data_IF_709368590739
#
_entry.id   IF_709368590739
#
_cell.length_a   1.000
_cell.length_b   1.000
_cell.length_c   1.000
_cell.angle_alpha   90.00
_cell.angle_beta   90.00
_cell.angle_gamma   90.00
#
_symmetry.space_group_name_H-M   'P 1'
#
loop_
_entity.id
_entity.type
_entity.pdbx_description
1 polymer ?
#
# COMPACT_ATOMS: atom_id res chain seq x y z
N UNK A 1 -18.98 8.31 39.25
CA UNK A 1 -19.53 8.93 38.50
C UNK A 1 -19.33 8.19 37.07
N UNK A 2 -20.51 7.97 36.77
CA UNK A 2 -20.50 7.73 35.15
C UNK A 2 -20.55 8.59 34.13
N UNK A 3 -19.29 8.96 32.88
CA UNK A 3 -19.39 10.06 31.97
C UNK A 3 -17.54 9.35 31.84
N UNK A 4 -17.71 9.08 30.63
CA UNK A 4 -16.77 8.49 29.74
C UNK A 4 -17.07 9.47 28.25
N UNK A 5 -16.14 10.19 27.87
CA UNK A 5 -16.30 10.48 26.73
C UNK A 5 -15.11 9.62 25.77
N UNK A 6 -15.76 9.20 24.71
CA UNK A 6 -15.48 8.52 23.56
C UNK A 6 -15.29 9.25 22.13
N UNK A 7 -14.59 9.39 21.50
CA UNK A 7 -14.14 10.13 20.12
C UNK A 7 -13.85 9.01 19.20
N UNK A 8 -14.47 8.57 17.90
CA UNK A 8 -14.69 7.56 17.04
C UNK A 8 -13.35 8.36 15.24
N UNK A 9 -12.56 8.13 15.01
CA UNK A 9 -11.70 9.20 14.09
C UNK A 9 -11.83 7.75 12.85
N UNK A 10 -11.61 7.78 11.61
CA UNK A 10 -11.57 7.20 10.84
C UNK A 10 -11.89 7.96 9.17
N UNK A 11 -11.83 7.35 8.60
CA UNK A 11 -11.66 7.76 6.78
C UNK A 11 -12.91 6.35 6.33
N UNK A 12 -14.22 7.29 5.67
CA UNK A 12 -15.13 6.64 5.02
C UNK A 12 -15.16 6.07 4.12
N UNK A 13 -14.02 6.87 2.96
CA UNK A 13 -13.31 6.15 1.68
C UNK A 13 -12.74 4.87 1.62
N UNK A 14 -11.87 4.43 3.23
CA UNK A 14 -11.22 3.09 2.95
C UNK A 14 -11.84 1.97 2.99
N UNK A 15 -11.23 0.88 2.72
CA UNK A 15 -11.63 -0.52 2.43
C UNK A 15 -12.74 -0.78 3.76
N UNK A 16 -13.75 -1.58 3.31
CA UNK A 16 -14.92 -2.48 4.65
C UNK A 16 -13.86 -2.80 5.53
N UNK A 17 -14.53 -3.14 6.34
CA UNK A 17 -14.02 -4.13 7.88
C UNK A 17 -14.04 -5.36 7.12
N UNK A 18 -12.92 -6.30 7.36
CA UNK A 18 -13.35 -7.54 6.96
C UNK A 18 -14.11 -8.61 7.33
N UNK A 19 -14.13 -8.34 8.64
CA UNK A 19 -15.48 -8.84 9.40
C UNK A 19 -16.90 -8.28 9.71
N UNK A 20 -18.26 -8.74 9.40
CA UNK A 20 -19.28 -8.53 9.13
C UNK A 20 -19.89 -7.29 9.51
N UNK A 21 -20.34 -6.32 9.10
CA UNK A 21 -20.81 -4.40 9.45
C UNK A 21 -19.92 -3.66 9.01
N UNK A 22 -20.71 -2.66 8.88
CA UNK A 22 -19.63 -1.11 8.20
C UNK A 22 -20.13 -0.17 9.34
N UNK A 23 -19.74 -0.10 10.61
CA UNK A 23 -19.34 0.38 11.67
C UNK A 23 -20.07 1.69 11.57
N UNK A 24 -18.72 2.54 11.26
CA UNK A 24 -17.93 3.49 10.94
C UNK A 24 -19.09 4.30 9.93
N UNK A 25 -19.68 3.50 8.96
CA UNK A 25 -20.36 3.85 8.09
C UNK A 25 -21.80 4.34 8.46
N UNK A 26 -22.17 3.21 9.04
CA UNK A 26 -23.79 3.07 9.91
C UNK A 26 -23.77 4.06 10.80
N UNK A 27 -22.77 4.79 11.64
CA UNK A 27 -22.22 5.75 12.88
C UNK A 27 -22.47 7.02 12.03
N UNK A 28 -21.78 6.81 10.84
CA UNK A 28 -22.07 8.40 9.83
C UNK A 28 -23.49 8.64 8.92
N UNK A 29 -24.29 7.60 8.96
CA UNK A 29 -25.12 7.70 8.43
C UNK A 29 -26.27 8.74 8.97
N UNK A 30 -26.94 9.36 7.87
CA UNK A 30 -28.16 10.36 8.23
C UNK A 30 -29.46 9.61 8.73
N UNK A 31 -29.45 10.64 9.85
CA UNK A 31 -30.36 10.08 11.03
C UNK A 31 -29.67 9.17 12.35
N UNK A 32 -28.12 9.03 12.47
CA UNK A 32 -28.26 8.45 13.35
C UNK A 32 -28.14 9.35 14.04
N UNK A 33 -28.19 8.56 15.16
CA UNK A 33 -28.25 9.87 16.69
C UNK A 33 -26.97 10.39 17.49
N UNK A 34 -25.84 9.91 16.61
CA UNK A 34 -23.91 10.14 16.91
C UNK A 34 -23.86 10.98 16.05
N UNK A 35 -23.42 12.11 17.18
CA UNK A 35 -22.68 13.18 16.20
C UNK A 35 -21.80 13.23 15.59
N UNK A 36 -21.59 13.90 14.30
CA UNK A 36 -20.72 13.73 13.47
C UNK A 36 -20.18 14.82 12.85
N UNK A 37 -19.06 14.96 12.28
CA UNK A 37 -18.63 16.19 11.70
C UNK A 37 -17.16 15.29 10.26
N UNK A 38 -17.37 15.46 8.83
CA UNK A 38 -16.68 15.26 7.85
C UNK A 38 -15.75 16.44 7.77
N UNK A 39 -14.48 16.21 7.77
CA UNK A 39 -13.83 16.89 7.63
C UNK A 39 -13.57 16.93 5.87
N UNK A 40 -13.72 18.00 5.02
CA UNK A 40 -13.63 18.01 3.80
C UNK A 40 -12.38 18.85 3.02
N UNK A 41 -11.34 19.64 4.02
CA UNK A 41 -11.05 20.68 3.34
C UNK A 41 -9.38 19.92 3.41
N UNK A 42 -8.80 19.92 2.02
CA UNK A 42 -7.66 19.53 1.96
C UNK A 42 -6.06 20.71 2.41
N UNK A 43 -5.15 20.47 2.97
CA UNK A 43 -4.55 22.03 3.18
C UNK A 43 -3.25 21.50 1.98
N UNK A 44 -2.83 22.89 1.68
CA UNK A 44 -2.56 23.33 0.38
C UNK A 44 -0.98 22.64 0.19
N UNK A 45 -0.47 21.83 1.18
CA UNK A 45 0.71 21.11 0.85
C UNK A 45 0.14 19.77 0.23
N UNK A 46 -0.86 19.18 0.16
CA UNK A 46 -1.82 18.10 -0.64
C UNK A 46 -2.15 18.29 -1.42
N UNK A 47 -2.29 19.91 -1.98
CA UNK A 47 -2.92 20.08 -3.55
C UNK A 47 -2.13 19.48 -4.58
N UNK A 48 -0.17 19.83 -4.12
CA UNK A 48 0.64 19.42 -5.41
C UNK A 48 1.15 17.98 -5.26
N UNK A 49 0.37 17.32 -4.83
CA UNK A 49 0.40 15.59 -4.13
C UNK A 49 -0.38 15.33 -5.64
N UNK A 50 0.69 14.41 -6.18
CA UNK A 50 -0.49 13.53 -7.39
C UNK A 50 -1.26 12.50 -6.69
N UNK A 51 -0.25 11.95 -5.74
CA UNK A 51 -1.02 10.46 -5.10
C UNK A 51 -2.32 11.19 -4.45
N UNK A 52 -2.53 12.11 -3.56
CA UNK A 52 -3.68 13.03 -2.87
C UNK A 52 -5.02 13.41 -4.28
N UNK A 53 -4.31 14.16 -5.59
CA UNK A 53 -5.38 14.22 -5.99
C UNK A 53 -6.13 13.41 -7.13
N UNK A 54 -5.32 11.83 -7.15
CA UNK A 54 -5.72 10.70 -7.85
C UNK A 54 -6.39 10.00 -6.71
N UNK A 55 -6.00 9.67 -5.56
CA UNK A 55 -7.49 9.70 -4.45
C UNK A 55 -8.39 10.10 -4.25
N UNK A 56 -8.75 11.50 -4.84
CA UNK A 56 -10.06 12.34 -4.83
C UNK A 56 -10.74 11.87 -5.93
N UNK A 57 -10.02 11.28 -7.32
CA UNK A 57 -10.63 11.45 -8.61
C UNK A 57 -11.00 9.99 -8.51
N UNK A 58 -10.41 9.09 -7.96
CA UNK A 58 -10.84 7.38 -7.65
C UNK A 58 -12.03 7.66 -6.48
N UNK A 59 -12.26 8.74 -5.72
CA UNK A 59 -13.39 8.53 -4.81
C UNK A 59 -14.53 9.13 -5.44
N UNK A 60 -14.27 9.69 -6.36
CA UNK A 60 -15.52 11.19 -7.39
C UNK A 60 -15.85 10.19 -8.46
N UNK A 61 -15.08 8.60 -8.72
CA UNK A 61 -15.50 7.85 -9.63
C UNK A 61 -14.74 8.23 -11.22
N UNK A 62 -13.57 8.93 -11.10
CA UNK A 62 -12.89 9.69 -12.14
C UNK A 62 -11.53 9.12 -12.21
N UNK A 63 -10.66 8.84 -13.78
CA UNK A 63 -9.49 8.21 -13.86
C UNK A 63 -8.74 8.73 -13.18
N UNK A 64 -7.40 8.29 -12.81
CA UNK A 64 -6.29 8.89 -12.46
C UNK A 64 -5.85 9.34 -13.32
N UNK A 65 -4.95 10.87 -13.28
CA UNK A 65 -3.81 11.34 -14.16
C UNK A 65 -2.52 10.83 -14.04
N UNK A 66 -2.31 9.99 -15.30
CA UNK A 66 -1.10 8.86 -15.46
C UNK A 66 0.44 9.75 -15.66
N UNK A 67 0.27 10.98 -16.12
CA UNK A 67 1.07 11.55 -16.67
C UNK A 67 1.35 13.37 -16.03
N UNK A 68 2.58 13.74 -16.02
CA UNK A 68 3.00 15.13 -15.41
C UNK A 68 2.92 15.19 -14.01
N UNK A 69 3.15 14.02 -13.29
CA UNK A 69 3.40 14.09 -11.72
C UNK A 69 4.28 13.75 -11.41
N UNK A 70 5.16 14.26 -9.83
CA UNK A 70 6.11 14.21 -9.90
C UNK A 70 6.19 12.99 -8.60
N UNK A 71 5.36 12.64 -8.12
CA UNK A 71 5.10 11.58 -6.97
C UNK A 71 4.00 10.29 -7.36
N UNK A 72 3.35 10.18 -8.48
CA UNK A 72 2.62 9.12 -8.87
C UNK A 72 2.90 8.48 -10.44
N UNK A 73 3.25 7.15 -10.65
CA UNK A 73 3.99 6.74 -11.65
C UNK A 73 2.78 5.61 -12.20
N UNK A 74 2.94 5.25 -13.53
CA UNK A 74 1.79 3.86 -13.88
C UNK A 74 3.00 3.12 -14.88
N UNK A 75 3.05 2.11 -14.45
CA UNK A 75 3.50 1.35 -15.36
C UNK A 75 2.38 0.02 -15.92
N UNK A 76 2.27 -0.26 -16.85
CA UNK A 76 1.54 -1.27 -17.99
C UNK A 76 2.36 -1.95 -18.18
N UNK A 77 1.95 -3.22 -17.82
CA UNK A 77 2.18 -4.57 -18.83
C UNK A 77 0.91 -5.47 -18.81
N UNK A 78 0.91 -6.06 -20.26
CA UNK A 78 -0.46 -6.99 -20.15
C UNK A 78 -0.39 -8.37 -19.85
N UNK A 79 0.98 -8.53 -19.11
CA UNK A 79 1.32 -9.90 -19.02
C UNK A 79 1.40 -9.61 -17.34
N UNK A 80 0.60 -10.66 -16.78
CA UNK A 80 0.42 -10.74 -15.24
C UNK A 80 2.33 -11.13 -14.61
N UNK A 81 3.09 -12.00 -15.08
CA UNK A 81 4.42 -12.46 -15.07
C UNK A 81 5.08 -11.30 -15.17
N UNK A 82 5.19 -10.56 -16.47
CA UNK A 82 6.06 -9.30 -16.25
C UNK A 82 5.67 -8.36 -15.58
N UNK A 83 4.65 -7.54 -15.55
CA UNK A 83 4.37 -7.33 -14.44
C UNK A 83 4.71 -6.92 -13.11
N UNK A 84 4.74 -8.86 -12.42
CA UNK A 84 5.14 -9.07 -11.23
C UNK A 84 6.80 -8.97 -11.21
N UNK A 85 7.88 -8.96 -12.27
CA UNK A 85 8.91 -8.86 -12.68
C UNK A 85 9.17 -7.02 -12.43
N UNK A 86 8.29 -6.54 -13.24
CA UNK A 86 8.03 -4.62 -13.15
C UNK A 86 8.46 -4.25 -11.80
N UNK A 87 7.14 -4.86 -10.96
CA UNK A 87 7.20 -4.36 -9.70
C UNK A 87 8.01 -4.94 -8.45
N UNK A 88 9.02 -5.68 -9.12
CA UNK A 88 10.11 -5.99 -8.47
C UNK A 88 11.14 -4.63 -8.99
N UNK A 89 11.76 -4.74 -9.76
CA UNK A 89 12.52 -3.78 -10.61
C UNK A 89 12.34 -2.45 -9.88
N UNK A 90 11.06 -1.80 -9.99
CA UNK A 90 10.24 -0.30 -9.79
C UNK A 90 10.80 -0.29 -8.05
N UNK A 91 10.01 -1.24 -7.34
CA UNK A 91 10.39 -1.21 -5.74
C UNK A 91 12.25 -1.17 -5.39
N UNK A 92 12.78 -2.38 -5.85
CA UNK A 92 14.50 -2.51 -5.40
C UNK A 92 15.06 -1.69 -5.97
N UNK A 93 14.68 -1.21 -7.70
CA UNK A 93 15.81 -0.28 -8.12
C UNK A 93 15.63 1.11 -8.42
N UNK A 94 14.29 1.24 -9.23
CA UNK A 94 13.74 2.73 -10.11
C UNK A 94 13.12 3.80 -8.65
N UNK A 95 12.75 3.08 -8.15
CA UNK A 95 11.94 3.80 -6.73
C UNK A 95 12.42 4.14 -5.98
N UNK A 96 13.87 3.29 -5.35
CA UNK A 96 15.01 4.00 -4.49
C UNK A 96 15.93 4.76 -5.46
N UNK A 97 16.66 4.73 -6.52
CA UNK A 97 17.44 5.65 -6.94
C UNK A 97 16.69 6.90 -7.72
N UNK A 98 15.17 6.86 -7.60
CA UNK A 98 14.84 8.37 -8.01
C UNK A 98 14.75 9.40 -7.06
N UNK A 99 14.24 8.39 -5.81
CA UNK A 99 13.93 9.11 -4.22
C UNK A 99 14.78 9.20 -3.12
N UNK A 100 16.00 8.24 -3.34
CA UNK A 100 17.33 8.45 -2.43
C UNK A 100 16.80 7.41 -1.17
N UNK A 101 16.21 6.22 -1.40
CA UNK A 101 15.28 5.49 -0.62
C UNK A 101 15.80 4.13 -0.28
N UNK A 102 16.04 3.73 1.23
CA UNK A 102 16.06 2.17 0.83
C UNK A 102 15.36 1.25 0.72
N UNK A 103 15.37 0.61 -0.32
CA UNK A 103 14.77 -0.60 -0.72
C UNK A 103 14.03 -1.37 0.10
N UNK A 104 14.88 -1.71 1.04
CA UNK A 104 14.25 -2.57 2.02
C UNK A 104 13.51 -1.97 3.26
N UNK A 105 13.76 -0.81 3.62
CA UNK A 105 12.96 -0.19 4.58
C UNK A 105 11.95 1.22 4.17
N UNK A 106 12.05 1.87 3.49
CA UNK A 106 11.56 2.93 2.97
C UNK A 106 10.03 2.71 1.70
N UNK A 107 10.24 1.15 1.29
CA UNK A 107 9.52 0.82 -0.16
C UNK A 107 9.05 -0.01 0.72
N UNK A 108 7.62 0.00 0.24
CA UNK A 108 6.48 -1.22 0.39
C UNK A 108 5.96 -1.69 -0.70
N UNK A 109 5.60 -3.05 -0.86
CA UNK A 109 4.91 -3.35 -1.94
C UNK A 109 3.76 -3.72 -1.86
N UNK A 110 2.51 -3.60 -2.59
CA UNK A 110 0.91 -3.88 -1.86
C UNK A 110 0.43 -4.91 -3.32
N UNK A 111 0.17 -6.23 -3.29
CA UNK A 111 -0.35 -6.59 -4.02
C UNK A 111 -1.73 -6.80 -3.73
N UNK A 112 -3.15 -7.02 -4.36
CA UNK A 112 -4.18 -7.12 -4.47
C UNK A 112 -5.13 -8.65 -4.25
N UNK A 113 -3.88 -9.90 -4.50
CA UNK A 113 -4.16 -11.35 -4.55
C UNK A 113 -2.66 -11.69 -3.61
N UNK A 114 -2.90 -13.20 -3.07
CA UNK A 114 -1.89 -13.16 -2.42
C UNK A 114 -1.21 -14.35 -3.17
N UNK A 115 -2.11 -14.97 -4.07
CA UNK A 115 -1.54 -15.99 -5.28
C UNK A 115 -1.31 -15.21 -6.72
N UNK A 116 -0.49 -15.98 -7.85
CA UNK A 116 -0.14 -15.90 -8.88
C UNK A 116 0.55 -15.12 -9.05
N UNK A 117 1.38 -14.65 -10.38
CA UNK A 117 2.71 -14.39 -11.17
C UNK A 117 3.16 -13.00 -10.28
N UNK A 118 1.95 -11.83 -10.20
CA UNK A 118 1.93 -10.86 -9.33
C UNK A 118 1.29 -10.49 -8.07
N UNK A 119 1.20 -11.98 -7.59
CA UNK A 119 0.96 -12.01 -6.29
C UNK A 119 2.03 -11.96 -5.09
N UNK A 120 1.56 -11.63 -3.57
CA UNK A 120 2.15 -10.99 -2.90
C UNK A 120 3.32 -12.28 -2.24
N UNK A 121 2.64 -13.36 -2.78
CA UNK A 121 3.29 -14.65 -2.17
C UNK A 121 4.79 -14.86 -3.01
N UNK A 122 4.57 -14.73 -4.48
CA UNK A 122 5.79 -14.51 -5.59
C UNK A 122 6.74 -13.87 -5.38
N UNK A 123 6.16 -12.33 -5.32
CA UNK A 123 6.55 -10.98 -5.19
C UNK A 123 7.56 -11.19 -3.81
N UNK A 124 7.25 -12.00 -2.75
CA UNK A 124 7.96 -11.69 -1.82
C UNK A 124 9.54 -12.62 -2.07
N UNK A 125 9.01 -13.59 -2.65
CA UNK A 125 10.33 -14.60 -3.12
C UNK A 125 11.86 -14.07 -4.06
N UNK A 126 10.45 -12.77 -5.13
CA UNK A 126 11.33 -12.01 -6.26
C UNK A 126 12.18 -10.95 -5.39
N UNK A 127 11.81 -10.38 -4.29
CA UNK A 127 11.92 -8.92 -3.97
C UNK A 127 12.88 -9.74 -2.94
N UNK A 128 13.18 -10.67 -2.07
CA UNK A 128 14.24 -11.35 -1.51
C UNK A 128 15.34 -11.77 -2.36
N UNK A 129 15.06 -12.21 -3.61
CA UNK A 129 16.52 -12.16 -4.61
C UNK A 129 16.82 -11.00 -5.15
N UNK A 130 16.11 -9.97 -4.90
CA UNK A 130 16.51 -8.33 -5.70
C UNK A 130 17.13 -7.79 -4.26
N UNK A 131 16.63 -7.98 -3.14
CA UNK A 131 17.28 -7.06 -1.74
C UNK A 131 18.23 -7.96 -0.93
N UNK A 132 17.55 -9.04 -0.95
CA UNK A 132 18.43 -9.47 0.33
C UNK A 132 19.13 -11.10 -0.47
N UNK A 133 19.44 -11.09 -1.68
CA UNK A 133 20.26 -12.18 -2.31
C UNK A 133 21.21 -13.08 -1.64
N UNK A 134 20.91 -14.39 -2.17
CA UNK A 134 21.56 -15.72 -1.07
C UNK A 134 22.96 -15.32 -1.59
N UNK A 135 24.22 -15.55 -0.47
CA UNK A 135 25.57 -15.14 -0.89
C UNK A 135 26.56 -16.57 0.42
N UNK A 136 27.21 -16.94 -0.21
CA UNK A 136 28.37 -18.01 0.72
C UNK A 136 28.62 -17.37 2.10
N UNK A 137 28.46 -15.98 2.67
CA UNK A 137 28.89 -15.02 3.42
C UNK A 137 28.26 -14.95 4.30
N UNK A 138 26.16 -15.26 3.52
CA UNK A 138 25.19 -14.59 4.26
C UNK A 138 24.53 -15.78 5.04
N UNK A 139 24.37 -15.81 6.11
CA UNK A 139 23.71 -16.68 6.87
C UNK A 139 22.17 -16.88 6.76
N UNK A 140 21.51 -18.47 5.89
CA UNK A 140 20.30 -18.31 5.63
C UNK A 140 19.78 -20.21 6.29
N UNK A 141 18.31 -19.86 6.72
CA UNK A 141 18.13 -21.00 7.36
C UNK A 141 16.58 -21.79 6.39
N UNK A 142 16.34 -22.64 5.68
CA UNK A 142 15.62 -22.84 5.49
C UNK A 142 14.21 -23.68 6.36
N UNK A 143 12.93 -23.43 6.74
CA UNK A 143 12.01 -23.84 7.58
C UNK A 143 10.37 -23.65 6.34
N UNK A 144 9.62 -24.22 7.01
CA UNK A 144 8.53 -24.40 6.17
C UNK A 144 8.46 -24.54 4.60
N UNK A 145 9.51 -24.58 4.29
CA UNK A 145 9.55 -24.60 2.53
C UNK A 145 10.06 -22.92 1.99
N UNK A 146 10.15 -22.54 3.16
CA UNK A 146 10.60 -21.36 2.75
C UNK A 146 12.48 -20.91 3.21
N UNK A 147 12.72 -20.02 2.12
CA UNK A 147 14.51 -19.72 2.84
C UNK A 147 14.56 -18.19 3.65
N UNK A 148 15.13 -18.31 5.00
CA UNK A 148 14.95 -16.56 5.78
C UNK A 148 16.63 -16.83 5.70
N UNK A 149 16.73 -15.35 5.77
CA UNK A 149 18.20 -15.03 5.64
C UNK A 149 18.29 -13.44 6.59
N UNK A 150 19.31 -13.56 6.93
CA UNK A 150 19.79 -12.29 7.80
C UNK A 150 19.29 -10.72 6.51
N UNK A 151 18.42 -10.11 7.52
CA UNK A 151 18.28 -8.99 6.97
C UNK A 151 16.91 -9.06 5.63
N UNK A 152 16.05 -10.17 5.74
CA UNK A 152 15.33 -10.24 5.38
C UNK A 152 13.96 -9.08 6.20
N UNK A 153 13.11 -8.57 5.34
CA UNK A 153 11.76 -8.00 5.99
C UNK A 153 10.79 -9.21 6.48
N UNK A 154 10.34 -9.40 7.67
CA UNK A 154 9.58 -10.34 8.25
C UNK A 154 8.35 -9.22 8.63
N UNK A 155 7.10 -9.93 8.44
CA UNK A 155 5.77 -9.34 8.72
C UNK A 155 4.90 -9.97 9.57
#
# INVERSE_FOLDING_TARGET
>A
APGAHLLLVGDVDQLPSVGAGEVLSDLLAEGSPVPAVRLTRIFRQAQQSGVVTNAHRINAGQQPLTEGLSDFFLFVEDETEDAGKLAVDVAARRIPAKFGLDPRRDVQVLAPMHRGPAGAGNLNGLLQQAITPGRPDLPEKRFGGRVFRVGDKIT
#
